data_IF_669375040245
#
_entry.id   IF_669375040245
#
_cell.length_a   1.000
_cell.length_b   1.000
_cell.length_c   1.000
_cell.angle_alpha   90.00
_cell.angle_beta   90.00
_cell.angle_gamma   90.00
#
_symmetry.space_group_name_H-M   'P 1'
#
loop_
_entity.id
_entity.type
_entity.pdbx_description
1 polymer ?
#
# COMPACT_ATOMS: atom_id res chain seq x y z
N UNK A 1 14.79 -36.17 -11.49
CA UNK A 1 15.53 -35.01 -11.41
C UNK A 1 15.73 -33.37 -12.42
N UNK A 2 15.29 -32.74 -11.94
CA UNK A 2 14.88 -31.65 -13.04
C UNK A 2 16.33 -31.27 -13.62
N UNK A 3 15.41 -30.28 -15.10
CA UNK A 3 16.55 -30.02 -15.80
C UNK A 3 16.89 -28.39 -15.36
N UNK A 4 18.08 -27.87 -15.39
CA UNK A 4 18.09 -26.64 -15.26
C UNK A 4 17.45 -25.32 -15.66
N UNK A 5 16.90 -25.18 -14.43
CA UNK A 5 16.08 -23.98 -14.63
C UNK A 5 14.76 -24.34 -13.70
N UNK A 6 14.65 -25.31 -13.67
CA UNK A 6 13.47 -25.81 -12.82
C UNK A 6 13.38 -26.49 -11.53
N UNK A 7 12.71 -26.58 -10.74
CA UNK A 7 12.47 -26.82 -9.58
C UNK A 7 11.52 -27.98 -9.59
N UNK A 8 11.61 -29.19 -8.32
CA UNK A 8 10.91 -30.67 -8.66
C UNK A 8 10.12 -29.83 -7.07
N UNK A 9 8.29 -30.07 -8.03
CA UNK A 9 7.11 -30.06 -6.37
C UNK A 9 5.98 -30.19 -7.13
N UNK A 10 5.61 -31.33 -6.14
CA UNK A 10 4.67 -31.97 -6.35
C UNK A 10 4.95 -33.28 -7.17
N UNK A 11 5.81 -33.82 -7.14
CA UNK A 11 6.44 -34.89 -8.17
C UNK A 11 6.00 -34.67 -9.74
N UNK A 12 6.10 -33.21 -9.97
CA UNK A 12 7.02 -33.11 -11.61
C UNK A 12 7.69 -31.69 -10.96
N UNK A 13 8.63 -31.16 -12.56
CA UNK A 13 9.33 -30.12 -12.46
C UNK A 13 8.51 -28.90 -12.95
N UNK A 14 8.55 -27.94 -12.50
CA UNK A 14 7.70 -26.29 -12.64
C UNK A 14 9.09 -25.52 -13.09
N UNK A 15 8.95 -24.26 -13.97
CA UNK A 15 9.92 -23.67 -14.36
C UNK A 15 10.09 -22.69 -13.09
N UNK A 16 11.24 -22.45 -12.53
CA UNK A 16 11.75 -21.46 -11.18
C UNK A 16 11.04 -20.22 -11.78
N UNK A 17 10.76 -19.69 -12.87
CA UNK A 17 10.66 -18.38 -13.05
C UNK A 17 8.57 -18.25 -12.82
N UNK A 18 8.08 -19.21 -12.69
CA UNK A 18 6.59 -19.32 -12.51
C UNK A 18 6.73 -19.56 -10.96
N UNK A 19 7.14 -19.76 -10.41
CA UNK A 19 7.25 -19.63 -8.62
C UNK A 19 6.52 -18.20 -8.25
N UNK A 20 5.57 -18.05 -7.69
CA UNK A 20 4.99 -16.87 -6.61
C UNK A 20 5.81 -16.61 -6.34
N UNK A 21 5.77 -15.04 -5.44
CA UNK A 21 6.30 -14.69 -4.18
C UNK A 21 5.61 -14.49 -3.15
N UNK A 22 6.24 -14.90 -1.82
CA UNK A 22 5.96 -15.16 -0.68
C UNK A 22 5.72 -13.34 -0.20
N UNK A 23 5.10 -12.64 0.39
CA UNK A 23 4.83 -11.48 1.28
C UNK A 23 4.18 -11.37 2.28
N UNK A 24 4.33 -10.91 3.39
CA UNK A 24 3.52 -10.85 4.37
C UNK A 24 2.37 -12.01 4.96
N UNK A 25 2.66 -12.52 4.45
CA UNK A 25 1.80 -14.31 4.53
C UNK A 25 0.74 -14.55 3.54
N UNK A 26 1.21 -13.97 2.66
CA UNK A 26 0.52 -13.75 1.38
C UNK A 26 1.13 -14.29 0.33
N UNK A 27 0.54 -15.05 -0.97
CA UNK A 27 1.20 -15.20 -2.09
C UNK A 27 0.89 -14.54 -3.34
N UNK A 28 1.73 -13.62 -4.25
CA UNK A 28 1.75 -12.92 -5.36
C UNK A 28 2.15 -13.97 -6.80
N UNK A 29 1.43 -13.91 -7.73
CA UNK A 29 1.70 -14.52 -9.25
C UNK A 29 2.78 -13.48 -9.53
N UNK A 30 4.12 -13.96 -10.35
CA UNK A 30 4.64 -13.13 -11.32
C UNK A 30 4.03 -12.05 -11.90
N UNK A 31 4.27 -11.15 -11.68
CA UNK A 31 3.87 -9.75 -12.05
C UNK A 31 2.85 -9.07 -11.42
N UNK A 32 2.23 -9.49 -10.68
CA UNK A 32 1.38 -8.72 -9.45
C UNK A 32 1.99 -7.66 -8.90
N UNK A 33 1.60 -6.66 -8.63
CA UNK A 33 1.77 -5.27 -8.01
C UNK A 33 0.74 -5.39 -6.79
N UNK A 34 1.35 -4.84 -5.43
CA UNK A 34 0.83 -4.18 -4.09
C UNK A 34 1.41 -3.12 -3.43
N UNK A 35 0.42 -2.59 -3.09
CA UNK A 35 0.72 -1.63 -1.74
C UNK A 35 1.12 -2.72 -0.23
N UNK A 36 2.00 -2.05 0.30
CA UNK A 36 2.53 -2.71 1.89
C UNK A 36 1.47 -2.12 2.61
N UNK A 37 1.48 -2.82 3.78
CA UNK A 37 0.78 -1.87 4.61
C UNK A 37 0.70 -0.31 5.09
N UNK A 38 -0.32 -0.18 5.50
CA UNK A 38 -0.21 1.82 5.43
C UNK A 38 0.30 2.27 4.04
N UNK A 39 0.63 1.72 2.73
CA UNK A 39 0.85 1.92 1.28
C UNK A 39 2.50 3.08 1.44
N UNK A 40 3.45 2.21 2.31
CA UNK A 40 4.50 2.96 2.75
C UNK A 40 5.77 2.26 1.36
N UNK A 41 5.47 1.34 0.65
CA UNK A 41 5.95 0.71 -0.37
C UNK A 41 4.55 0.27 -1.41
N UNK A 42 5.76 0.52 -2.88
CA UNK A 42 4.43 -0.69 -3.94
C UNK A 42 5.63 -1.93 -4.30
N UNK A 43 5.54 -2.97 -3.85
CA UNK A 43 5.56 -3.97 -4.08
C UNK A 43 5.42 -4.43 -5.91
N UNK A 44 6.52 -5.57 -6.12
CA UNK A 44 6.06 -6.37 -7.57
C UNK A 44 6.58 -7.42 -7.74
N UNK A 45 5.80 -8.76 -7.56
CA UNK A 45 6.91 -10.04 -8.00
C UNK A 45 7.26 -10.25 -9.47
N UNK A 46 8.44 -10.81 -9.43
CA UNK A 46 9.44 -10.50 -10.52
C UNK A 46 9.38 -12.61 -10.78
N UNK A 47 9.53 -13.13 -11.86
CA UNK A 47 9.76 -14.09 -12.05
C UNK A 47 10.75 -14.81 -11.44
N UNK A 48 10.87 -16.03 -10.44
CA UNK A 48 11.51 -16.88 -9.87
C UNK A 48 11.38 -16.40 -8.20
N UNK A 49 10.19 -16.14 -8.21
CA UNK A 49 10.06 -15.26 -6.52
C UNK A 49 10.68 -14.01 -5.91
N UNK A 50 10.89 -13.27 -6.98
CA UNK A 50 11.74 -12.35 -6.49
C UNK A 50 10.91 -11.20 -5.77
N UNK A 51 11.04 -10.74 -4.68
CA UNK A 51 10.30 -9.22 -4.52
C UNK A 51 10.72 -8.35 -4.58
N UNK A 52 10.88 -6.83 -5.68
CA UNK A 52 10.99 -5.79 -5.15
C UNK A 52 9.86 -4.73 -4.97
N UNK A 53 10.27 -4.01 -4.04
CA UNK A 53 9.42 -2.97 -3.45
C UNK A 53 10.33 -1.66 -3.32
N UNK A 54 9.45 -0.43 -3.70
CA UNK A 54 9.97 1.03 -3.82
C UNK A 54 9.11 2.04 -2.94
N UNK A 55 9.65 2.59 -2.03
CA UNK A 55 9.17 4.02 -1.09
C UNK A 55 7.87 4.62 -2.16
N UNK A 56 6.53 4.34 -1.90
CA UNK A 56 5.58 4.70 -1.52
C UNK A 56 4.62 5.89 -1.28
N UNK A 57 3.82 6.49 -1.12
CA UNK A 57 3.16 7.37 -0.26
C UNK A 57 1.62 7.90 -1.48
N UNK A 58 0.64 7.66 -0.55
CA UNK A 58 -0.92 8.23 -1.44
C UNK A 58 -0.60 9.71 -2.10
N UNK A 59 -1.26 9.93 -3.35
CA UNK A 59 -0.96 11.49 -3.45
C UNK A 59 -2.50 12.14 -2.80
N UNK A 60 -2.03 13.34 -2.94
CA UNK A 60 -3.09 14.72 -2.54
C UNK A 60 -4.33 13.77 -3.22
N UNK A 61 -5.38 14.26 -1.69
CA UNK A 61 -6.35 13.82 -1.69
C UNK A 61 -6.91 12.45 -1.89
N UNK A 62 -5.84 11.36 -1.77
CA UNK A 62 -5.88 10.05 -1.11
C UNK A 62 -5.30 9.65 -0.19
N UNK A 63 -6.22 8.82 0.46
CA UNK A 63 -5.63 8.07 1.62
C UNK A 63 -5.55 6.46 1.39
N UNK A 64 -4.47 6.03 2.59
CA UNK A 64 -4.31 4.82 2.32
C UNK A 64 -5.50 3.88 3.22
N UNK A 65 -6.39 2.96 2.42
CA UNK A 65 -6.97 1.74 3.01
C UNK A 65 -7.13 0.69 2.55
N UNK A 66 -7.53 -0.28 3.48
CA UNK A 66 -7.92 -1.82 3.17
C UNK A 66 -9.37 -1.77 2.31
N UNK A 67 -9.46 -2.23 1.18
CA UNK A 67 -10.63 -2.88 0.77
C UNK A 67 -10.14 -3.67 0.15
N UNK A 68 -11.56 -4.38 0.36
CA UNK A 68 -11.45 -5.96 -0.35
C UNK A 68 -10.29 -6.88 0.14
N UNK A 69 -9.23 -6.64 0.91
CA UNK A 69 -8.21 -7.22 1.34
C UNK A 69 -7.12 -6.77 0.54
N UNK A 70 -7.13 -5.61 0.05
CA UNK A 70 -5.75 -5.04 -0.66
C UNK A 70 -5.81 -3.55 -0.11
N UNK A 71 -4.12 -3.06 0.26
CA UNK A 71 -3.98 -1.99 0.67
C UNK A 71 -4.16 -1.31 -0.87
N UNK A 72 -4.53 0.11 -0.67
CA UNK A 72 -4.62 1.06 -1.45
C UNK A 72 -4.86 2.38 -1.42
N UNK A 73 -4.14 3.45 -2.27
CA UNK A 73 -4.99 4.17 -2.12
C UNK A 73 -6.26 5.20 -2.82
N UNK A 74 -6.39 5.22 -1.91
CA UNK A 74 -8.38 5.43 -2.42
C UNK A 74 -8.59 7.04 -2.37
N UNK A 75 -9.81 7.53 -2.82
CA UNK A 75 -10.26 9.01 -2.94
C UNK A 75 -10.59 9.17 -1.50
N UNK A 76 -10.05 10.43 -0.48
CA UNK A 76 -10.79 10.60 0.76
C UNK A 76 -12.26 10.93 0.62
N UNK A 77 -13.24 9.66 0.91
CA UNK A 77 -14.57 10.29 1.13
C UNK A 77 -14.99 11.17 2.13
N UNK A 78 -14.32 11.59 2.66
CA UNK A 78 -14.45 12.66 3.86
C UNK A 78 -14.79 13.97 3.49
N UNK A 79 -15.58 14.52 3.88
CA UNK A 79 -15.29 16.25 3.75
C UNK A 79 -14.81 16.85 5.35
N UNK A 80 -13.17 17.54 5.57
CA UNK A 80 -12.76 17.74 6.77
C UNK A 80 -13.17 19.53 6.52
N UNK A 81 -13.65 19.78 7.72
CA UNK A 81 -14.13 21.27 7.72
C UNK A 81 -13.00 21.84 8.60
N UNK A 82 -12.66 22.93 7.94
CA UNK A 82 -11.60 23.62 9.26
C UNK A 82 -12.70 25.44 9.65
N UNK A 83 -12.62 25.90 10.82
CA UNK A 83 -13.51 26.82 10.83
C UNK A 83 -12.91 28.23 11.67
N UNK A 84 -13.06 29.29 11.56
CA UNK A 84 -12.70 30.37 12.11
C UNK A 84 -14.06 31.21 11.89
N UNK A 85 -14.52 31.51 13.19
CA UNK A 85 -15.51 32.59 13.57
C UNK A 85 -14.67 33.32 14.78
N UNK A 86 -14.97 34.69 14.85
CA UNK A 86 -14.77 35.73 15.77
C UNK A 86 -13.35 35.39 16.73
N UNK A 87 -12.99 36.34 17.41
CA UNK A 87 -11.53 37.16 17.43
C UNK A 87 -11.53 36.07 18.72
N UNK A 88 -10.49 35.00 18.72
CA UNK A 88 -9.67 34.72 18.29
C UNK A 88 -10.02 32.96 18.16
N UNK A 89 -11.42 32.60 17.63
CA UNK A 89 -11.76 31.25 17.80
C UNK A 89 -11.00 30.51 16.45
N UNK A 90 -10.43 29.36 16.69
CA UNK A 90 -10.33 28.53 15.32
C UNK A 90 -10.87 27.11 15.65
N UNK A 91 -11.33 26.16 14.56
CA UNK A 91 -11.47 25.12 14.72
C UNK A 91 -10.68 24.32 13.28
N UNK A 92 -9.91 23.60 14.23
CA UNK A 92 -8.53 22.72 13.31
C UNK A 92 -9.79 21.48 12.65
N UNK A 93 -9.02 20.89 11.32
CA UNK A 93 -9.75 19.71 10.59
C UNK A 93 -9.71 18.42 11.13
N UNK A 94 -9.39 18.77 12.35
CA UNK A 94 -9.30 17.12 13.27
C UNK A 94 -10.13 18.01 14.29
N UNK A 95 -11.39 18.83 14.64
CA UNK A 95 -11.93 19.48 15.57
C UNK A 95 -11.03 20.03 16.92
N UNK A 96 -9.70 20.51 16.77
CA UNK A 96 -9.40 20.95 18.00
C UNK A 96 -9.56 22.49 17.82
N UNK A 97 -10.18 23.13 19.22
CA UNK A 97 -10.27 24.53 19.73
C UNK A 97 -8.95 25.33 19.78
N UNK A 98 -8.12 25.68 19.72
CA UNK A 98 -7.13 26.70 19.91
C UNK A 98 -7.55 28.69 19.61
N UNK A 99 -7.12 29.64 19.97
CA UNK A 99 -6.63 30.47 20.25
C UNK A 99 -5.80 31.18 20.17
N UNK A 100 -6.08 32.38 18.47
CA UNK A 100 -4.81 32.55 18.05
C UNK A 100 -5.17 34.35 17.57
N UNK A 101 -4.28 34.73 18.45
CA UNK A 101 -4.35 36.45 18.15
C UNK A 101 -3.04 36.84 17.24
N UNK A 102 -3.44 37.06 15.82
CA UNK A 102 -2.51 37.52 14.98
C UNK A 102 -1.76 38.86 15.28
N UNK A 103 -0.40 39.54 14.73
CA UNK A 103 -0.17 40.67 14.88
C UNK A 103 -0.63 41.88 13.69
#
# INVERSE_FOLDING_TARGET
>A
VCDPGFLFTDNHCIQASSCNCFYNNDYYEPGAEWFSPNCTERCRCWPGSRVECQISQCGTHTVCQLKNGQYGCHPYAGTATCLVYGDPHYVTFDGRHFGFMGK
#
